data_IF_273233113115
#
_entry.id   IF_273233113115
#
_cell.length_a   1.000
_cell.length_b   1.000
_cell.length_c   1.000
_cell.angle_alpha   90.00
_cell.angle_beta   90.00
_cell.angle_gamma   90.00
#
_symmetry.space_group_name_H-M   'P 1'
#
loop_
_entity.id
_entity.type
_entity.pdbx_description
1 polymer ?
#
# COMPACT_ATOMS: atom_id res chain seq x y z
N UNK A 1 -3.23 46.00 2.01
CA UNK A 1 -3.38 45.65 0.73
C UNK A 1 -4.87 44.85 1.24
N UNK A 2 -6.25 45.80 0.46
CA UNK A 2 -7.04 44.92 0.43
C UNK A 2 -7.06 43.81 -0.81
N UNK A 3 -8.11 42.59 0.03
CA UNK A 3 -8.57 41.99 -1.14
C UNK A 3 -8.28 42.21 -2.70
N UNK A 4 -9.33 43.10 -2.95
CA UNK A 4 -9.99 43.76 -4.14
C UNK A 4 -8.37 44.32 -4.74
N UNK A 5 -7.73 44.99 -3.95
CA UNK A 5 -6.72 45.72 -4.94
C UNK A 5 -5.44 44.45 -5.57
N UNK A 6 -5.82 42.93 -4.47
CA UNK A 6 -4.66 42.05 -5.03
C UNK A 6 -5.20 41.39 -6.17
N UNK A 7 -6.78 41.47 -6.74
CA UNK A 7 -7.67 40.98 -7.68
C UNK A 7 -7.27 41.36 -9.18
N UNK A 8 -7.38 43.29 -8.93
CA UNK A 8 -6.82 44.16 -9.84
C UNK A 8 -5.27 43.81 -10.51
N UNK A 9 -4.19 43.91 -9.48
CA UNK A 9 -3.16 43.76 -10.04
C UNK A 9 -2.88 42.22 -10.27
N UNK A 10 -3.28 41.36 -10.44
CA UNK A 10 -3.52 39.97 -10.87
C UNK A 10 -3.96 39.76 -12.18
N UNK A 11 -4.94 40.80 -12.21
CA UNK A 11 -5.72 40.28 -13.85
C UNK A 11 -4.77 41.36 -14.77
N UNK A 12 -4.28 42.75 -14.20
CA UNK A 12 -3.30 43.34 -15.09
C UNK A 12 -2.37 43.02 -15.42
N UNK A 13 -1.65 42.05 -14.93
CA UNK A 13 -0.36 41.07 -14.57
C UNK A 13 -0.63 40.11 -15.69
N UNK A 14 -1.90 39.40 -15.77
CA UNK A 14 -2.29 38.55 -16.98
C UNK A 14 -2.58 38.57 -17.82
N UNK A 15 -3.24 40.31 -17.81
CA UNK A 15 -3.14 40.66 -19.53
C UNK A 15 -2.45 41.42 -20.32
N UNK A 16 -0.70 41.60 -19.39
CA UNK A 16 0.37 42.42 -20.29
C UNK A 16 0.99 40.91 -20.65
N UNK A 17 0.46 39.88 -20.47
CA UNK A 17 1.64 38.47 -20.60
C UNK A 17 0.84 37.85 -22.20
N UNK A 18 -0.22 38.19 -22.79
CA UNK A 18 -0.54 37.68 -23.72
C UNK A 18 0.04 38.72 -24.90
N UNK A 19 0.41 39.56 -24.71
CA UNK A 19 0.79 41.20 -26.02
C UNK A 19 2.07 40.84 -26.49
N UNK A 20 3.06 40.01 -25.83
CA UNK A 20 4.83 39.16 -26.30
C UNK A 20 4.17 37.81 -27.19
N UNK A 21 3.92 37.47 -27.94
CA UNK A 21 3.50 36.46 -28.48
C UNK A 21 4.27 35.64 -28.68
N UNK A 22 4.62 35.05 -27.25
CA UNK A 22 5.23 33.50 -26.77
C UNK A 22 4.50 32.32 -26.92
N UNK A 23 4.33 31.26 -27.66
CA UNK A 23 4.09 30.00 -27.80
C UNK A 23 4.62 29.85 -26.62
N UNK A 24 3.51 29.83 -25.47
CA UNK A 24 3.00 29.07 -24.02
C UNK A 24 2.52 27.60 -24.91
N UNK A 25 3.55 27.30 -25.78
CA UNK A 25 3.27 25.97 -25.25
C UNK A 25 3.90 24.76 -23.68
N UNK A 26 2.86 24.94 -23.04
CA UNK A 26 2.92 23.78 -21.34
C UNK A 26 2.97 22.68 -22.57
N UNK A 27 3.86 22.32 -22.65
CA UNK A 27 4.08 20.95 -23.35
C UNK A 27 4.51 20.46 -21.38
N UNK A 28 3.67 20.67 -20.50
CA UNK A 28 3.86 19.57 -19.14
C UNK A 28 3.18 18.24 -19.86
N UNK A 29 4.44 17.35 -20.88
CA UNK A 29 3.98 16.04 -20.86
C UNK A 29 4.06 15.62 -19.48
N UNK A 30 2.33 15.34 -19.09
CA UNK A 30 2.02 14.39 -17.92
C UNK A 30 2.23 13.25 -18.35
N UNK A 31 3.72 12.84 -17.75
CA UNK A 31 4.29 11.50 -17.59
C UNK A 31 3.56 11.13 -16.35
N UNK A 32 2.75 10.71 -17.04
CA UNK A 32 1.62 9.06 -15.80
C UNK A 32 2.29 8.32 -15.20
N UNK A 33 2.53 7.99 -13.99
CA UNK A 33 3.20 7.07 -13.63
C UNK A 33 1.49 6.10 -12.87
N UNK A 34 2.08 4.80 -13.11
CA UNK A 34 1.29 3.98 -13.04
C UNK A 34 1.46 3.00 -11.48
N UNK A 35 0.86 2.99 -10.51
CA UNK A 35 1.07 2.62 -8.94
C UNK A 35 0.43 1.16 -8.71
N UNK A 36 0.13 0.26 -8.49
CA UNK A 36 0.17 -0.62 -8.11
C UNK A 36 -0.22 -1.01 -6.39
N UNK A 37 -1.20 -0.97 -6.15
CA UNK A 37 -1.22 -0.95 -4.34
C UNK A 37 -2.01 -2.54 -4.28
N UNK A 38 -1.30 -3.15 -3.39
CA UNK A 38 -1.69 -4.76 -3.14
C UNK A 38 -1.65 -4.18 -1.38
N UNK A 39 -2.97 -4.78 -1.11
CA UNK A 39 -3.54 -4.81 0.42
C UNK A 39 -3.95 -5.90 0.86
N UNK A 40 -3.73 -6.41 1.96
CA UNK A 40 -4.02 -7.50 2.93
C UNK A 40 -4.34 -6.87 4.47
N UNK A 41 -5.08 -8.09 5.38
CA UNK A 41 -5.55 -7.82 6.42
C UNK A 41 -6.16 -8.66 6.77
N UNK A 42 -6.16 -8.88 8.12
CA UNK A 42 -6.27 -9.91 8.92
C UNK A 42 -5.97 -11.04 8.98
N UNK A 43 -4.57 -11.61 8.52
CA UNK A 43 -4.00 -12.82 8.29
C UNK A 43 -4.30 -14.01 9.34
N UNK A 44 -4.10 -13.32 10.58
CA UNK A 44 -4.28 -14.09 11.73
C UNK A 44 -3.16 -15.59 11.58
N UNK A 45 -2.00 -15.44 12.02
CA UNK A 45 -1.14 -16.12 11.64
C UNK A 45 -1.41 -17.34 11.00
N UNK A 46 -2.18 -17.12 9.69
CA UNK A 46 -2.45 -18.02 8.75
C UNK A 46 -0.93 -18.29 7.86
N UNK A 47 -0.19 -18.75 8.47
CA UNK A 47 1.23 -19.79 7.78
C UNK A 47 0.91 -20.79 6.73
N UNK A 48 0.32 -21.39 6.92
CA UNK A 48 -0.48 -22.64 6.00
C UNK A 48 -1.60 -22.63 5.89
N UNK A 49 -1.80 -23.33 4.30
CA UNK A 49 -3.43 -23.05 3.99
C UNK A 49 -4.08 -23.57 4.58
N UNK A 50 -5.49 -23.10 4.46
CA UNK A 50 -6.74 -23.94 5.21
C UNK A 50 -6.35 -25.41 5.26
N UNK A 51 -7.20 -26.30 5.83
CA UNK A 51 -6.80 -28.21 6.10
C UNK A 51 -7.84 -27.87 4.28
N UNK A 52 -7.12 -29.64 3.65
CA UNK A 52 -8.19 -29.64 3.37
C UNK A 52 -9.52 -30.78 3.25
N UNK A 53 -10.24 -30.34 3.77
CA UNK A 53 -11.46 -30.67 4.66
C UNK A 53 -12.68 -30.58 4.03
N UNK A 54 -12.54 -30.16 2.80
CA UNK A 54 -14.01 -30.44 1.87
C UNK A 54 -14.53 -29.34 2.29
N UNK A 55 -14.51 -28.48 3.12
CA UNK A 55 -15.08 -27.35 3.25
C UNK A 55 -14.34 -25.79 1.77
N UNK A 56 -15.39 -24.52 2.11
CA UNK A 56 -15.80 -23.51 0.73
C UNK A 56 -13.85 -23.42 0.90
N UNK A 57 -13.24 -23.00 1.93
CA UNK A 57 -12.04 -22.32 1.30
C UNK A 57 -10.91 -23.72 1.68
N UNK A 58 -11.31 -24.77 1.68
CA UNK A 58 -10.02 -25.99 1.54
C UNK A 58 -9.37 -25.62 0.78
N UNK A 59 -7.80 -25.97 1.57
CA UNK A 59 -6.75 -26.22 0.20
C UNK A 59 -6.23 -24.09 0.16
N UNK A 60 -6.99 -23.36 0.32
CA UNK A 60 -6.73 -21.99 -0.36
C UNK A 60 -5.91 -21.33 1.48
N UNK A 61 -5.29 -19.77 0.64
CA UNK A 61 -4.20 -19.35 1.73
C UNK A 61 -3.06 -19.46 1.94
N UNK A 62 -2.44 -19.11 2.80
CA UNK A 62 -1.34 -19.52 3.30
C UNK A 62 -0.12 -18.80 2.72
N UNK A 63 0.79 -18.38 3.21
CA UNK A 63 2.05 -17.45 3.02
C UNK A 63 2.85 -17.47 2.02
N UNK A 64 3.29 -19.32 1.77
CA UNK A 64 3.92 -19.32 0.53
C UNK A 64 2.91 -19.44 -0.75
N UNK A 65 1.71 -19.13 -1.05
CA UNK A 65 1.05 -18.76 -1.93
C UNK A 65 0.70 -17.10 -2.43
N UNK A 66 1.08 -16.67 -1.15
CA UNK A 66 0.81 -15.14 -1.03
C UNK A 66 1.75 -14.86 -1.59
N UNK A 67 2.94 -14.46 -0.73
CA UNK A 67 4.81 -14.84 -1.86
C UNK A 67 4.81 -14.80 -3.45
N UNK A 68 4.28 -15.86 -3.71
CA UNK A 68 4.69 -16.58 -5.03
C UNK A 68 3.58 -15.53 -5.96
N UNK A 69 2.28 -14.89 -5.12
CA UNK A 69 1.46 -14.03 -6.17
C UNK A 69 1.93 -12.40 -6.28
N UNK A 70 2.46 -12.27 -4.85
CA UNK A 70 3.10 -10.85 -4.98
C UNK A 70 4.57 -10.80 -5.98
N UNK A 71 5.38 -12.05 -5.52
CA UNK A 71 6.13 -12.20 -6.97
C UNK A 71 6.24 -11.70 -8.17
N UNK A 72 5.08 -12.48 -8.22
CA UNK A 72 4.40 -12.18 -9.97
C UNK A 72 4.17 -11.15 -10.33
N UNK A 73 3.18 -10.48 -9.26
CA UNK A 73 3.00 -9.18 -9.74
C UNK A 73 3.65 -8.03 -9.73
N UNK A 74 4.84 -8.46 -8.92
CA UNK A 74 6.18 -7.33 -8.87
C UNK A 74 6.69 -7.99 -10.40
N UNK A 75 6.86 -8.80 -10.60
CA UNK A 75 7.91 -9.06 -12.39
C UNK A 75 6.85 -8.50 -13.45
N UNK A 76 5.24 -7.82 -12.92
CA UNK A 76 4.48 -7.68 -14.07
C UNK A 76 4.35 -6.34 -14.04
N UNK A 77 4.31 -5.47 -12.39
CA UNK A 77 4.19 -4.24 -12.72
C UNK A 77 5.28 -3.28 -11.97
N UNK A 78 5.87 -2.39 -12.32
CA UNK A 78 7.31 -1.74 -12.15
C UNK A 78 7.34 -1.03 -10.89
N UNK A 79 5.88 -0.36 -10.64
CA UNK A 79 5.73 0.30 -9.24
C UNK A 79 4.73 -0.24 -8.50
N UNK A 80 4.84 -1.10 -7.08
CA UNK A 80 4.29 -1.86 -6.44
C UNK A 80 4.45 -1.96 -4.92
N UNK A 81 3.20 -0.88 -4.43
CA UNK A 81 3.10 -0.84 -3.01
C UNK A 81 1.99 -1.89 -2.09
N UNK A 82 2.84 -2.65 -1.11
CA UNK A 82 2.39 -3.38 -0.86
C UNK A 82 2.08 -3.20 1.03
N UNK A 83 1.08 -3.14 1.53
CA UNK A 83 0.18 -2.53 2.36
C UNK A 83 -0.57 -3.90 3.18
N UNK A 84 -0.35 -3.87 4.43
CA UNK A 84 -1.15 -4.58 5.60
C UNK A 84 -2.28 -3.63 6.57
N UNK A 85 -3.20 -3.74 6.76
CA UNK A 85 -4.10 -3.29 7.56
C UNK A 85 -4.06 -4.19 9.08
N UNK A 86 -3.63 -5.03 9.29
CA UNK A 86 -3.43 -5.19 10.90
C UNK A 86 -4.04 -6.41 11.04
N UNK A 87 -4.36 -6.86 12.09
CA UNK A 87 -4.81 -8.07 12.48
C UNK A 87 -4.29 -9.46 11.90
N UNK A 88 -2.71 -9.14 12.26
CA UNK A 88 -1.49 -10.44 11.58
C UNK A 88 -1.27 -11.52 12.39
N UNK A 89 -1.62 -11.31 14.14
CA UNK A 89 -1.54 -12.34 14.83
C UNK A 89 -2.53 -13.19 15.00
N UNK A 90 -2.24 -13.74 16.18
CA UNK A 90 -3.87 -14.55 16.94
C UNK A 90 -4.20 -15.31 15.89
N UNK A 91 -4.79 -16.73 16.09
CA UNK A 91 -6.00 -17.46 14.82
C UNK A 91 -5.24 -18.98 14.55
N UNK A 92 -3.45 -19.04 14.52
CA UNK A 92 -3.28 -20.27 15.04
C UNK A 92 -2.18 -20.49 15.45
N UNK A 93 -1.92 -21.77 16.16
CA UNK A 93 -0.82 -22.30 16.93
C UNK A 93 0.19 -21.63 16.46
N UNK A 94 0.67 -20.84 15.67
CA UNK A 94 2.10 -20.68 15.00
C UNK A 94 2.45 -19.18 15.72
N UNK A 95 0.96 -18.13 16.15
CA UNK A 95 1.19 -17.18 17.56
C UNK A 95 1.92 -17.75 18.64
N UNK A 96 0.91 -18.74 19.13
CA UNK A 96 1.38 -18.90 20.50
C UNK A 96 3.38 -19.90 20.81
N UNK A 97 3.37 -20.52 19.51
CA UNK A 97 4.99 -20.31 19.44
C UNK A 97 6.36 -19.62 19.35
N UNK A 98 6.10 -18.77 18.40
CA UNK A 98 6.60 -17.49 17.99
C UNK A 98 6.51 -15.90 18.19
N UNK A 99 5.12 -15.67 18.86
CA UNK A 99 5.26 -14.31 19.46
C UNK A 99 4.98 -13.22 18.19
N UNK A 100 4.68 -13.86 17.25
CA UNK A 100 4.73 -12.87 16.01
C UNK A 100 5.75 -12.64 15.22
N UNK A 101 6.89 -13.52 15.71
CA UNK A 101 8.16 -13.26 15.05
C UNK A 101 8.53 -13.88 13.65
N UNK A 102 7.84 -14.82 13.65
CA UNK A 102 7.63 -15.92 12.47
C UNK A 102 7.08 -15.01 11.08
N UNK A 103 5.70 -14.82 11.46
CA UNK A 103 5.09 -13.55 10.34
C UNK A 103 5.48 -12.58 10.21
N UNK A 104 6.64 -11.67 11.27
CA UNK A 104 6.90 -10.00 10.89
C UNK A 104 8.37 -10.45 9.87
N UNK A 105 8.83 -11.69 10.12
CA UNK A 105 9.86 -12.62 9.41
C UNK A 105 9.52 -12.51 7.98
N UNK A 106 8.03 -13.49 7.75
CA UNK A 106 7.54 -13.79 6.42
C UNK A 106 7.03 -12.90 5.53
N UNK A 107 6.55 -11.65 6.29
CA UNK A 107 6.17 -9.97 5.53
C UNK A 107 7.24 -9.09 5.35
N UNK A 108 8.67 -9.29 6.07
CA UNK A 108 10.17 -8.68 5.60
C UNK A 108 10.23 -9.53 4.26
N UNK A 109 10.72 -10.51 4.30
CA UNK A 109 10.97 -11.62 2.89
C UNK A 109 10.16 -11.32 1.96
N UNK A 110 8.43 -11.01 2.08
CA UNK A 110 7.76 -10.77 1.04
C UNK A 110 8.30 -9.15 0.85
N UNK A 111 8.76 -8.55 1.51
CA UNK A 111 8.79 -6.77 1.52
C UNK A 111 7.67 -6.15 1.40
N UNK A 112 7.04 -6.21 2.61
CA UNK A 112 5.93 -5.01 2.80
C UNK A 112 6.65 -3.37 2.98
N UNK A 113 6.12 -3.03 2.53
CA UNK A 113 6.55 -1.75 2.66
C UNK A 113 5.72 -1.02 4.08
N UNK A 114 4.54 -1.56 4.48
CA UNK A 114 4.20 -1.32 5.90
C UNK A 114 3.44 -1.87 6.35
N UNK A 115 2.99 -2.08 7.67
CA UNK A 115 1.95 -2.86 8.13
C UNK A 115 1.56 -1.89 9.74
N UNK A 116 0.29 -2.15 9.94
CA UNK A 116 -0.12 -1.79 11.17
C UNK A 116 -0.53 -2.97 12.33
N UNK A 117 0.28 -3.19 13.31
CA UNK A 117 0.20 -4.34 14.16
C UNK A 117 -0.90 -3.69 14.67
N UNK A 118 -1.58 -4.85 15.32
CA UNK A 118 -3.35 -4.53 15.60
C UNK A 118 -3.30 -3.94 17.38
N UNK A 119 -3.81 -3.04 17.33
CA UNK A 119 -4.10 -2.15 19.31
C UNK A 119 -4.07 -3.04 20.38
N UNK A 120 -4.77 -4.36 19.99
CA UNK A 120 -4.82 -5.39 20.66
C UNK A 120 -3.60 -6.24 21.36
N UNK A 121 -2.75 -6.65 19.77
CA UNK A 121 -1.26 -6.85 20.07
C UNK A 121 -0.56 -6.17 20.81
N UNK A 122 -0.58 -4.68 21.03
CA UNK A 122 0.33 -3.57 21.36
C UNK A 122 -0.19 -4.01 22.95
N UNK A 123 -0.94 -4.43 23.75
CA UNK A 123 -1.52 -4.33 24.94
C UNK A 123 -0.74 -5.70 25.51
N UNK A 124 0.36 -6.55 24.94
CA UNK A 124 0.50 -7.88 25.62
C UNK A 124 2.20 -7.73 25.49
N UNK A 125 2.09 -7.13 25.27
CA UNK A 125 4.44 -6.51 25.01
C UNK A 125 4.48 -6.14 25.85
N UNK A 126 4.18 -5.19 27.04
CA UNK A 126 4.70 -4.34 28.25
C UNK A 126 4.95 -5.60 29.27
#
# INVERSE_FOLDING_TARGET
MKRRDFLKYSAVGAAGLTIVGLPFTSEAASKTIKLTILHTNDQHSRIDPFPNDGRKHAGMGGMARRASLIEKIRKEEPNVLLLDAGDIWQGTPYFNFFNGELEYKLMSDMKYDTGIPNLVDQCLVA
#
